data_IF_809839090997
#
_entry.id   IF_809839090997
#
_cell.length_a   1.000
_cell.length_b   1.000
_cell.length_c   1.000
_cell.angle_alpha   90.00
_cell.angle_beta   90.00
_cell.angle_gamma   90.00
#
_symmetry.space_group_name_H-M   'P 1'
#
loop_
_entity.id
_entity.type
_entity.pdbx_description
1 polymer ?
#
# COMPACT_ATOMS: atom_id res chain seq x y z
N UNK A 1 15.03 -5.39 0.23
CA UNK A 1 13.82 -5.96 0.40
C UNK A 1 12.82 -6.01 -0.58
N UNK A 2 12.51 -7.60 -0.88
CA UNK A 2 11.85 -8.52 -1.89
C UNK A 2 10.44 -8.36 -1.32
N UNK A 3 9.48 -8.10 -2.26
CA UNK A 3 7.90 -7.78 -2.11
C UNK A 3 7.74 -9.58 -3.02
N UNK A 4 6.94 -10.18 -2.15
CA UNK A 4 6.05 -11.82 -2.34
C UNK A 4 4.82 -11.56 -2.68
N UNK A 5 4.45 -11.97 -3.51
CA UNK A 5 2.86 -11.41 -4.24
C UNK A 5 2.33 -13.16 -3.33
N UNK A 6 1.47 -12.13 -3.06
CA UNK A 6 0.44 -14.06 -2.47
C UNK A 6 -0.48 -14.49 -3.47
N UNK A 7 -0.29 -15.68 -3.48
CA UNK A 7 -1.02 -16.56 -4.76
C UNK A 7 -2.68 -16.07 -4.84
N UNK A 8 -2.73 -15.94 -5.69
CA UNK A 8 -3.90 -14.87 -6.00
C UNK A 8 -4.05 -13.82 -5.94
N UNK A 9 -3.55 -12.84 -5.54
CA UNK A 9 -3.73 -11.43 -5.16
C UNK A 9 -4.07 -10.89 -6.58
N UNK A 10 -3.90 -11.01 -7.91
CA UNK A 10 -4.16 -10.44 -9.31
C UNK A 10 -5.99 -10.22 -8.77
N UNK A 11 -6.51 -11.19 -8.14
CA UNK A 11 -7.84 -11.30 -7.68
C UNK A 11 -8.76 -10.51 -7.23
N UNK A 12 -7.70 -10.04 -6.00
CA UNK A 12 -7.79 -8.80 -5.17
C UNK A 12 -7.88 -7.70 -5.46
N UNK A 13 -6.87 -7.48 -6.70
CA UNK A 13 -6.67 -5.89 -6.75
C UNK A 13 -7.83 -5.49 -7.40
N UNK A 14 -8.01 -4.16 -6.67
CA UNK A 14 -9.18 -3.74 -6.80
C UNK A 14 -8.84 -2.16 -8.15
N UNK A 15 -8.70 -2.01 -8.61
CA UNK A 15 -8.55 -1.09 -10.01
C UNK A 15 -7.10 -0.23 -9.72
N UNK A 16 -6.01 -1.34 -9.69
CA UNK A 16 -5.18 -1.01 -9.36
C UNK A 16 -3.92 -1.88 -10.16
N UNK A 17 -2.81 -1.55 -11.09
CA UNK A 17 -1.78 -2.62 -12.27
C UNK A 17 -0.92 -2.86 -10.71
N UNK A 18 -0.23 -4.07 -11.39
CA UNK A 18 0.72 -4.56 -10.32
C UNK A 18 2.30 -3.94 -10.75
N UNK A 19 2.54 -3.03 -11.30
CA UNK A 19 3.53 -1.81 -11.95
C UNK A 19 3.41 -0.83 -10.68
N UNK A 20 1.74 -0.21 -10.69
CA UNK A 20 1.52 1.22 -9.91
C UNK A 20 2.02 0.44 -8.00
N UNK A 21 1.86 -0.26 -8.06
CA UNK A 21 1.76 -1.19 -6.22
C UNK A 21 3.28 -0.78 -6.58
N UNK A 22 4.43 -1.63 -7.15
CA UNK A 22 5.85 -1.60 -7.02
C UNK A 22 6.07 0.14 -7.44
N UNK A 23 5.66 1.27 -8.25
CA UNK A 23 5.61 2.35 -7.97
C UNK A 23 5.28 2.98 -6.37
N UNK A 24 4.52 2.53 -6.10
CA UNK A 24 4.00 3.17 -4.52
C UNK A 24 5.00 2.83 -3.60
N UNK A 25 5.45 1.20 -3.80
CA UNK A 25 6.41 0.73 -2.58
C UNK A 25 7.56 1.32 -2.94
N UNK A 26 8.28 1.65 -4.14
CA UNK A 26 9.72 2.21 -4.27
C UNK A 26 9.35 3.87 -3.99
N UNK A 27 8.11 4.70 -3.65
CA UNK A 27 7.85 5.81 -3.46
C UNK A 27 8.78 6.36 -2.52
N UNK A 28 9.55 6.67 -1.77
CA UNK A 28 10.42 7.87 -0.89
C UNK A 28 9.48 8.49 -0.11
N UNK A 29 8.45 9.09 -0.72
CA UNK A 29 7.27 9.73 -0.10
C UNK A 29 6.12 8.84 -0.13
N UNK A 30 6.33 8.18 0.59
CA UNK A 30 5.10 6.69 1.34
C UNK A 30 4.73 7.10 2.92
N UNK A 31 3.54 7.18 3.11
CA UNK A 31 3.05 7.21 4.81
C UNK A 31 2.46 5.55 4.83
N UNK A 32 3.50 4.95 6.24
CA UNK A 32 3.22 4.10 6.44
C UNK A 32 2.37 3.87 7.52
N UNK A 33 1.13 3.21 7.61
CA UNK A 33 0.10 3.44 8.36
C UNK A 33 -0.43 1.59 9.03
N UNK A 34 0.02 1.31 10.35
CA UNK A 34 -0.58 0.33 10.70
C UNK A 34 -2.16 -0.14 10.60
N UNK A 35 -2.81 -1.38 10.11
CA UNK A 35 -3.44 -1.72 9.00
C UNK A 35 -4.07 -3.14 10.31
N UNK A 36 -5.11 -3.47 11.00
CA UNK A 36 -5.70 -4.44 11.37
C UNK A 36 -6.86 -5.11 10.53
N UNK A 37 -6.67 -6.76 10.30
CA UNK A 37 -7.52 -6.88 9.09
C UNK A 37 -8.02 -8.03 9.98
N UNK A 38 -8.60 -9.08 9.02
CA UNK A 38 -9.58 -10.40 10.03
C UNK A 38 -9.13 -11.04 10.50
N UNK A 39 -9.50 -11.05 12.01
CA UNK A 39 -8.95 -12.13 13.38
C UNK A 39 -7.78 -10.99 13.92
N UNK A 40 -7.67 -9.80 13.88
CA UNK A 40 -6.96 -9.33 14.61
C UNK A 40 -5.46 -9.37 14.25
N UNK A 41 -5.23 -9.84 12.85
CA UNK A 41 -3.79 -10.17 12.13
C UNK A 41 -3.07 -8.51 11.83
N UNK A 42 -1.75 -8.12 12.30
CA UNK A 42 -1.18 -7.02 12.23
C UNK A 42 -0.91 -6.96 10.19
N UNK A 43 -1.08 -6.07 9.97
CA UNK A 43 -0.94 -5.40 8.51
C UNK A 43 0.01 -4.05 8.68
N UNK A 44 0.95 -3.68 7.70
CA UNK A 44 1.09 -2.13 7.21
C UNK A 44 0.08 -2.19 6.20
N UNK A 45 -0.21 -0.65 5.86
CA UNK A 45 -0.65 -0.49 4.75
C UNK A 45 0.18 0.98 4.58
N UNK A 46 0.39 0.58 3.15
CA UNK A 46 1.43 1.70 2.79
C UNK A 46 0.57 2.35 1.76
N UNK A 47 0.49 4.07 1.88
CA UNK A 47 -0.06 4.89 0.89
C UNK A 47 1.20 6.14 0.00
N UNK A 48 0.76 5.51 -1.08
CA UNK A 48 1.96 6.47 -2.01
C UNK A 48 1.00 6.85 -2.89
N UNK A 49 1.60 7.73 -3.44
CA UNK A 49 1.36 8.19 -4.93
C UNK A 49 2.53 7.42 -5.88
N UNK A 50 1.44 6.90 -7.04
CA UNK A 50 2.27 6.36 -8.21
C UNK A 50 3.29 7.38 -8.91
N UNK A 51 4.33 6.81 -9.96
CA UNK A 51 5.01 7.72 -10.97
C UNK A 51 4.03 8.71 -11.35
N UNK A 52 2.68 8.63 -12.16
CA UNK A 52 2.06 9.42 -12.44
C UNK A 52 0.70 10.23 -11.87
N UNK A 53 1.35 9.93 -10.51
CA UNK A 53 0.57 10.87 -9.38
C UNK A 53 -0.40 10.33 -8.95
N UNK A 54 -0.89 8.68 -9.13
CA UNK A 54 -1.98 8.52 -8.90
C UNK A 54 -1.67 7.73 -7.64
N UNK A 55 -2.76 8.12 -6.51
CA UNK A 55 -3.20 7.60 -4.84
C UNK A 55 -3.04 6.45 -4.83
N UNK A 56 -2.53 5.29 -4.23
CA UNK A 56 -3.06 4.17 -4.15
C UNK A 56 -2.49 3.67 -2.81
N UNK A 57 -3.30 2.69 -1.72
CA UNK A 57 -3.15 1.74 -0.67
C UNK A 57 -2.65 0.63 -1.12
N UNK A 58 -1.29 -0.11 -0.47
CA UNK A 58 -0.77 -1.23 -0.80
C UNK A 58 -0.54 -1.72 0.98
N UNK A 59 -1.50 -2.64 0.75
CA UNK A 59 -0.79 -3.57 2.05
C UNK A 59 -0.37 -4.83 2.33
N UNK A 60 0.56 -5.05 3.36
CA UNK A 60 1.80 -5.79 3.11
C UNK A 60 1.71 -6.44 4.35
N UNK A 61 1.70 -7.75 4.48
CA UNK A 61 2.39 -8.33 5.68
C UNK A 61 3.52 -8.80 6.06
N UNK A 62 3.85 -8.50 6.77
CA UNK A 62 5.61 -9.21 7.60
C UNK A 62 5.63 -10.97 7.65
N UNK A 63 6.33 -11.02 6.68
CA UNK A 63 6.79 -12.45 7.20
C UNK A 63 7.92 -12.76 8.50
N UNK A 64 8.34 -11.82 8.14
CA UNK A 64 9.82 -12.00 9.10
C UNK A 64 11.05 -11.62 8.40
N UNK A 65 12.15 -11.52 8.67
CA UNK A 65 13.38 -10.58 8.06
C UNK A 65 13.16 -9.39 7.42
N UNK A 66 13.40 -9.42 6.35
CA UNK A 66 13.26 -7.99 5.07
C UNK A 66 12.45 -8.58 4.28
N UNK A 67 11.51 -9.54 4.17
CA UNK A 67 10.59 -10.55 3.68
C UNK A 67 9.32 -9.70 3.97
N UNK A 68 8.28 -9.34 2.59
CA UNK A 68 6.94 -8.44 2.87
C UNK A 68 6.37 -9.39 1.77
N UNK A 69 5.02 -9.66 2.31
CA UNK A 69 3.92 -10.43 1.41
C UNK A 69 2.88 -8.90 0.83
N UNK A 70 2.63 -8.81 -0.69
CA UNK A 70 2.02 -8.19 -0.68
C UNK A 70 0.25 -8.77 -0.27
N UNK A 71 -0.62 -8.44 0.11
CA UNK A 71 -1.42 -9.00 0.49
C UNK A 71 -2.95 -8.34 -0.08
N UNK A 72 -2.97 -7.07 -0.58
CA UNK A 72 -4.11 -5.98 -1.26
C UNK A 72 -3.42 -4.86 -1.89
N UNK A 73 -4.05 -4.24 -2.97
CA UNK A 73 -3.99 -3.03 -3.40
C UNK A 73 -4.88 -2.59 -3.56
N UNK A 74 -5.74 -1.40 -3.44
CA UNK A 74 -6.19 -0.89 -4.23
C UNK A 74 -6.17 0.94 -4.81
N UNK A 75 -7.17 2.07 -4.97
CA UNK A 75 -6.93 2.83 -5.76
C UNK A 75 -7.29 3.68 -4.30
N UNK A 76 -6.94 4.83 -4.00
CA UNK A 76 -7.55 5.56 -3.04
C UNK A 76 -9.20 5.72 -2.85
N UNK A 77 -10.04 5.68 -2.24
CA UNK A 77 -11.22 6.57 -2.09
C UNK A 77 -11.22 8.12 -1.77
N UNK A 78 -11.77 9.17 -2.30
CA UNK A 78 -12.18 10.57 -1.62
C UNK A 78 -11.93 10.14 -0.35
N UNK A 79 -11.94 9.55 0.70
CA UNK A 79 -12.18 9.95 2.17
C UNK A 79 -10.67 9.57 2.28
N UNK A 80 -10.23 9.08 1.61
CA UNK A 80 -8.73 8.37 1.99
C UNK A 80 -7.59 9.42 1.31
N UNK A 81 -8.11 9.85 0.10
CA UNK A 81 -7.32 10.76 -0.59
C UNK A 81 -7.07 12.20 0.55
N UNK A 82 -8.44 12.90 0.84
CA UNK A 82 -8.34 13.77 1.79
C UNK A 82 -7.29 13.71 3.48
N UNK A 83 -7.71 12.45 3.72
CA UNK A 83 -6.60 11.87 4.93
C UNK A 83 -5.24 11.60 4.40
N UNK A 84 -4.94 11.59 3.46
CA UNK A 84 -3.77 11.66 2.38
C UNK A 84 -3.18 12.94 2.74
N UNK A 85 -3.56 13.47 1.69
CA UNK A 85 -3.15 14.79 1.65
C UNK A 85 -2.94 15.98 2.69
N UNK A 86 -3.66 15.31 3.78
CA UNK A 86 -3.35 16.19 4.98
C UNK A 86 -2.02 15.82 5.46
N UNK A 87 -1.74 14.39 5.49
CA UNK A 87 -0.64 13.84 5.96
C UNK A 87 0.76 14.48 4.94
N UNK A 88 0.25 14.51 3.72
CA UNK A 88 1.39 15.21 2.92
C UNK A 88 1.72 16.29 3.31
N UNK A 89 0.63 17.23 3.23
CA UNK A 89 1.06 18.71 4.01
C UNK A 89 2.08 18.91 5.46
N UNK A 90 2.08 18.37 6.05
CA UNK A 90 2.27 17.78 7.38
C UNK A 90 3.78 17.44 7.25
N UNK A 91 4.28 17.18 6.25
CA UNK A 91 5.73 16.37 5.95
C UNK A 91 6.25 16.43 5.07
N UNK A 92 5.43 17.77 4.40
CA UNK A 92 6.63 18.30 3.39
C UNK A 92 7.55 19.35 3.99
#
# INVERSE_FOLDING_TARGET
MGYEWMPGLMAILRDVEPHEIQQALANPHRWPRHATGPHGIPYLAVWARTNNGRPVIVVVRHLGGHDAMIVAARGMTPADIALFEQWEQDHE
#
